data_IF_978511112930
#
_entry.id   IF_978511112930
#
_cell.length_a   1.000
_cell.length_b   1.000
_cell.length_c   1.000
_cell.angle_alpha   90.00
_cell.angle_beta   90.00
_cell.angle_gamma   90.00
#
_symmetry.space_group_name_H-M   'P 1'
#
loop_
_entity.id
_entity.type
_entity.pdbx_description
1 polymer ?
#
# COMPACT_ATOMS: atom_id res chain seq x y z
N UNK A 1 -6.10 -13.53 26.55
CA UNK A 1 -5.38 -12.07 26.51
C UNK A 1 -4.96 -11.72 24.93
N UNK A 2 -5.52 -10.93 24.57
CA UNK A 2 -5.16 -10.44 22.95
C UNK A 2 -3.89 -10.13 23.42
N UNK A 3 -2.58 -10.47 22.63
CA UNK A 3 -1.18 -10.15 23.01
C UNK A 3 -0.87 -8.64 23.14
N UNK A 4 -0.13 -8.05 23.66
CA UNK A 4 0.53 -6.74 24.03
C UNK A 4 0.95 -6.06 22.49
N UNK A 5 0.10 -4.97 22.52
CA UNK A 5 0.50 -4.39 20.73
C UNK A 5 1.70 -3.87 20.87
N UNK A 6 2.40 -4.60 19.60
CA UNK A 6 3.57 -3.95 19.30
C UNK A 6 4.07 -2.33 19.45
N UNK A 7 5.53 -2.51 19.17
CA UNK A 7 5.73 -1.14 19.37
C UNK A 7 5.97 -0.07 17.60
N UNK A 8 5.76 0.77 17.54
CA UNK A 8 5.94 1.02 16.09
C UNK A 8 7.77 1.17 16.12
N UNK A 9 7.97 1.18 14.81
CA UNK A 9 9.82 0.69 14.60
C UNK A 9 9.98 1.49 13.18
N UNK A 10 10.60 2.37 13.52
CA UNK A 10 11.16 2.67 12.22
C UNK A 10 10.20 4.00 11.43
N UNK A 11 10.32 3.93 9.78
CA UNK A 11 9.18 4.48 8.74
C UNK A 11 8.33 3.99 9.32
N UNK A 12 7.27 4.54 8.94
CA UNK A 12 5.21 4.06 8.96
C UNK A 12 5.19 4.37 7.87
N UNK A 13 3.96 3.43 7.41
CA UNK A 13 3.11 3.11 6.52
C UNK A 13 2.26 4.55 6.26
N UNK A 14 1.54 5.26 7.07
CA UNK A 14 0.96 6.20 7.30
C UNK A 14 2.15 7.64 7.03
N UNK A 15 3.07 7.20 6.90
CA UNK A 15 4.06 8.72 6.71
C UNK A 15 4.89 8.62 5.58
N UNK A 16 4.60 7.19 4.92
CA UNK A 16 5.21 6.66 3.82
C UNK A 16 3.94 6.65 2.34
N UNK A 17 2.89 6.82 3.35
CA UNK A 17 1.37 7.03 1.98
C UNK A 17 1.40 8.73 2.16
N UNK A 18 1.60 9.52 2.92
CA UNK A 18 1.28 10.62 3.16
C UNK A 18 2.36 10.90 2.10
N UNK A 19 3.27 10.87 1.64
CA UNK A 19 4.67 11.22 1.15
C UNK A 19 3.86 10.74 -0.54
N UNK A 20 3.26 9.69 -0.74
CA UNK A 20 2.52 9.27 -2.19
C UNK A 20 1.89 10.26 -2.61
N UNK A 21 0.99 11.17 -1.53
CA UNK A 21 0.76 11.56 -1.92
C UNK A 21 1.01 13.04 -2.03
N UNK A 22 1.52 13.68 -1.35
CA UNK A 22 2.68 14.72 -1.28
C UNK A 22 3.20 15.22 -2.92
N UNK A 23 4.13 14.06 -2.55
CA UNK A 23 4.83 13.70 -4.52
C UNK A 23 4.23 13.81 -5.61
N UNK A 24 2.37 13.14 -5.26
CA UNK A 24 1.68 13.06 -6.59
C UNK A 24 1.33 14.47 -6.48
N UNK A 25 0.85 15.17 -5.61
CA UNK A 25 0.52 16.31 -5.92
C UNK A 25 1.18 17.70 -6.11
N UNK A 26 2.58 17.34 -5.98
CA UNK A 26 3.30 18.54 -6.29
C UNK A 26 3.97 17.90 -7.96
N UNK A 27 3.82 17.17 -8.46
CA UNK A 27 4.44 16.34 -9.41
C UNK A 27 2.77 16.73 -10.46
N UNK A 28 1.42 16.81 -10.54
CA UNK A 28 0.65 17.55 -11.25
C UNK A 28 0.83 19.00 -11.21
N UNK A 29 1.04 19.49 -9.71
CA UNK A 29 1.20 21.10 -9.55
C UNK A 29 2.71 21.48 -10.53
N UNK A 30 3.35 20.64 -10.80
CA UNK A 30 4.61 20.93 -11.53
C UNK A 30 4.58 20.72 -13.06
N UNK A 31 3.98 20.20 -13.54
CA UNK A 31 2.81 20.21 -14.85
C UNK A 31 2.13 21.37 -15.33
N UNK A 32 1.43 21.04 -14.79
CA UNK A 32 0.63 22.13 -14.77
C UNK A 32 0.96 23.75 -14.96
N UNK A 33 2.07 24.07 -14.24
CA UNK A 33 2.66 25.34 -14.09
C UNK A 33 3.62 24.92 -15.15
N UNK A 34 4.04 24.13 -15.58
CA UNK A 34 5.20 24.41 -17.28
C UNK A 34 4.21 24.47 -17.91
N UNK A 35 3.14 24.02 -18.28
CA UNK A 35 2.20 23.88 -18.90
C UNK A 35 1.36 25.67 -19.60
N UNK A 36 1.44 26.16 -18.24
CA UNK A 36 1.23 27.41 -18.15
C UNK A 36 2.00 28.36 -18.68
N UNK A 37 3.30 28.30 -17.90
CA UNK A 37 4.48 29.21 -17.92
C UNK A 37 4.81 28.90 -19.35
N UNK A 38 4.45 27.73 -20.23
CA UNK A 38 4.88 28.05 -21.70
C UNK A 38 3.95 28.10 -22.49
N UNK A 39 2.85 28.26 -22.43
CA UNK A 39 1.61 29.03 -23.31
C UNK A 39 1.49 30.26 -23.60
N UNK A 40 1.59 30.94 -24.69
CA UNK A 40 1.75 31.74 -25.50
C UNK A 40 0.32 31.97 -26.54
N UNK A 41 -0.91 32.28 -25.58
CA UNK A 41 -2.05 32.71 -26.29
C UNK A 41 -3.06 31.45 -26.13
N UNK A 42 -3.12 30.62 -27.64
CA UNK A 42 -3.37 29.10 -27.81
C UNK A 42 -2.58 28.31 -28.20
N UNK A 43 -1.07 28.15 -28.45
CA UNK A 43 -0.54 27.14 -28.98
C UNK A 43 0.40 26.94 -27.74
N UNK A 44 0.62 25.37 -27.55
CA UNK A 44 1.96 25.44 -27.00
C UNK A 44 3.85 24.80 -28.25
N UNK A 45 4.53 25.85 -27.69
CA UNK A 45 5.75 25.60 -28.55
C UNK A 45 6.36 23.99 -28.49
N UNK A 46 7.11 23.58 -29.35
CA UNK A 46 7.55 22.10 -29.38
C UNK A 46 8.36 21.86 -28.18
N UNK A 47 8.95 23.21 -27.75
CA UNK A 47 9.82 23.45 -26.36
C UNK A 47 9.37 23.10 -25.07
N UNK A 48 7.98 23.63 -25.15
CA UNK A 48 7.23 23.51 -24.31
C UNK A 48 6.73 22.46 -23.66
N UNK A 49 6.23 21.65 -25.19
CA UNK A 49 5.54 20.15 -24.81
C UNK A 49 7.35 19.36 -24.39
N UNK A 50 8.00 19.27 -24.65
CA UNK A 50 9.45 18.21 -24.46
C UNK A 50 9.65 18.93 -22.75
N UNK A 51 9.72 20.33 -22.15
CA UNK A 51 9.89 19.96 -21.17
C UNK A 51 8.63 19.14 -20.26
N UNK A 52 7.18 19.94 -20.49
CA UNK A 52 6.38 19.22 -19.38
C UNK A 52 6.51 17.53 -19.85
N UNK A 53 6.57 16.96 -21.41
CA UNK A 53 6.83 15.63 -20.92
C UNK A 53 8.09 15.15 -19.97
N UNK A 54 9.07 16.05 -19.54
CA UNK A 54 10.51 15.55 -18.38
C UNK A 54 9.77 16.15 -17.62
N UNK A 55 9.21 16.68 -17.32
CA UNK A 55 8.20 16.84 -15.66
C UNK A 55 7.72 16.12 -15.87
N UNK A 56 6.26 15.97 -16.31
CA UNK A 56 5.85 14.42 -15.96
C UNK A 56 6.27 13.51 -15.94
N UNK A 57 7.36 13.17 -16.73
CA UNK A 57 8.59 11.51 -16.42
C UNK A 57 9.05 11.49 -15.28
N UNK A 58 9.63 13.06 -14.80
CA UNK A 58 10.00 12.89 -13.76
C UNK A 58 9.22 13.08 -12.26
N UNK A 59 8.15 12.98 -12.28
CA UNK A 59 7.19 12.54 -11.28
C UNK A 59 6.18 11.81 -11.62
N UNK A 60 6.27 11.44 -12.67
CA UNK A 60 5.41 10.06 -12.60
C UNK A 60 6.52 8.52 -12.14
N UNK A 61 7.58 8.74 -12.47
CA UNK A 61 9.12 7.87 -11.91
C UNK A 61 9.09 8.51 -10.29
N UNK A 62 9.04 9.74 -9.80
CA UNK A 62 9.13 9.77 -8.30
C UNK A 62 7.78 8.94 -7.37
N UNK A 63 6.98 9.32 -8.19
CA UNK A 63 5.75 8.55 -7.69
C UNK A 63 5.41 7.49 -7.57
N UNK A 64 5.86 6.45 -8.89
CA UNK A 64 6.25 5.16 -8.73
C UNK A 64 7.10 4.56 -7.60
N UNK A 65 8.24 5.52 -7.69
CA UNK A 65 8.90 5.33 -6.44
C UNK A 65 8.62 5.38 -5.43
N UNK A 66 7.80 6.45 -4.62
CA UNK A 66 7.00 6.30 -3.52
C UNK A 66 6.10 5.45 -3.32
N UNK A 67 5.15 5.18 -4.11
CA UNK A 67 4.53 4.03 -4.22
C UNK A 67 4.98 2.89 -3.98
N UNK A 68 5.94 2.47 -4.33
CA UNK A 68 7.06 1.03 -3.97
C UNK A 68 7.93 1.01 -2.91
N UNK A 69 7.85 2.27 -2.33
CA UNK A 69 8.58 2.54 -0.87
C UNK A 69 7.03 2.32 0.14
N UNK A 70 6.43 3.27 -0.43
CA UNK A 70 4.68 2.96 0.17
C UNK A 70 4.31 1.09 0.94
N UNK A 71 4.54 0.69 -0.31
CA UNK A 71 4.26 -0.62 -0.71
C UNK A 71 5.28 -1.47 0.50
N UNK A 72 6.75 -1.28 0.32
CA UNK A 72 7.67 -1.88 1.46
C UNK A 72 7.58 -1.87 2.89
N UNK A 73 7.58 -0.43 3.17
CA UNK A 73 7.27 -0.30 4.16
C UNK A 73 5.83 -0.54 4.77
N UNK A 74 4.66 -0.69 4.22
CA UNK A 74 3.22 -1.44 4.99
C UNK A 74 3.50 -2.76 5.02
N UNK A 75 4.38 -3.88 4.14
CA UNK A 75 4.69 -4.89 4.07
C UNK A 75 5.32 -5.36 5.64
N UNK A 76 6.12 -4.44 5.79
CA UNK A 76 7.28 -4.68 7.07
C UNK A 76 6.32 -4.23 8.05
N UNK A 77 5.65 -3.24 8.29
CA UNK A 77 4.49 -3.01 9.54
C UNK A 77 3.67 -4.66 9.94
N UNK A 78 2.94 -4.95 8.53
CA UNK A 78 2.73 -6.07 8.29
C UNK A 78 2.64 -6.83 9.27
N UNK A 79 4.17 -7.68 8.31
CA UNK A 79 4.97 -8.50 9.09
C UNK A 79 5.54 -8.39 10.53
N UNK A 80 4.96 -7.10 11.28
CA UNK A 80 5.33 -7.23 12.56
C UNK A 80 3.73 -7.33 13.56
N UNK A 81 2.67 -7.57 12.74
CA UNK A 81 1.32 -7.65 13.62
C UNK A 81 0.85 -6.47 13.53
N UNK A 82 1.26 -5.09 13.12
CA UNK A 82 0.40 -3.45 13.22
C UNK A 82 0.10 -3.44 11.89
N UNK A 83 -0.38 -2.33 11.49
CA UNK A 83 -0.43 -1.34 10.68
C UNK A 83 -1.08 0.17 11.26
N UNK A 84 -0.10 1.33 10.71
CA UNK A 84 -0.26 2.09 10.91
C UNK A 84 -0.94 3.27 10.29
N UNK A 85 -1.81 2.64 8.78
CA UNK A 85 -2.87 2.60 7.67
C UNK A 85 -4.46 2.33 8.07
N UNK A 86 -5.00 3.12 8.57
CA UNK A 86 -6.57 2.61 8.76
C UNK A 86 -7.53 2.16 7.69
N UNK A 87 -6.89 1.07 6.91
CA UNK A 87 -7.41 0.12 5.96
C UNK A 87 -7.85 -0.99 6.68
N UNK A 88 -9.24 -1.03 6.73
CA UNK A 88 -9.46 -2.73 7.08
C UNK A 88 -8.72 -3.90 6.09
N UNK A 89 -9.60 -3.11 4.69
CA UNK A 89 -8.84 -3.94 3.37
C UNK A 89 -7.75 -3.51 2.27
N UNK A 90 -6.81 -4.00 2.27
CA UNK A 90 -5.63 -3.93 1.21
C UNK A 90 -5.90 -5.09 0.17
N UNK A 91 -5.42 -4.45 -1.28
CA UNK A 91 -5.14 -4.73 -2.83
C UNK A 91 -4.00 -5.22 -3.04
N UNK A 92 -3.64 -6.16 -3.16
CA UNK A 92 -1.60 -6.44 -4.03
C UNK A 92 -2.04 -7.03 -4.97
N UNK A 93 -1.30 -6.49 -6.13
CA UNK A 93 -1.28 -7.29 -7.72
C UNK A 93 -0.48 -7.93 -7.30
N UNK A 94 -0.63 -9.68 -7.38
CA UNK A 94 0.01 -10.67 -7.94
C UNK A 94 -0.44 -11.57 -9.03
N UNK A 95 0.59 -12.26 -9.37
CA UNK A 95 0.68 -13.15 -10.20
C UNK A 95 -0.15 -14.36 -10.56
N UNK A 96 -0.23 -14.87 -8.86
CA UNK A 96 -0.75 -15.93 -8.34
C UNK A 96 -1.49 -16.43 -6.72
N UNK A 97 -2.33 -16.65 -6.48
CA UNK A 97 -2.98 -17.16 -5.52
C UNK A 97 -2.52 -18.47 -5.02
N UNK A 98 -3.54 -19.22 -3.66
CA UNK A 98 -2.52 -20.20 -2.89
C UNK A 98 -3.99 -21.74 -4.11
N UNK A 99 -4.84 -20.63 -4.85
CA UNK A 99 -5.36 -21.60 -5.53
C UNK A 99 -5.19 -21.50 -6.93
N UNK A 100 -4.36 -20.84 -7.28
CA UNK A 100 -3.76 -20.92 -9.00
C UNK A 100 -3.90 -19.31 -9.40
N UNK A 101 -3.35 -19.13 -10.34
CA UNK A 101 -3.39 -18.25 -11.44
C UNK A 101 -4.57 -17.09 -11.03
N UNK A 102 -4.33 -15.84 -10.91
CA UNK A 102 -5.29 -14.88 -10.50
C UNK A 102 -6.02 -14.35 -11.74
N UNK A 103 -7.35 -14.88 -11.73
CA UNK A 103 -8.46 -14.48 -12.46
C UNK A 103 -8.06 -12.52 -12.90
N UNK A 104 -8.27 -12.04 -11.82
CA UNK A 104 -8.13 -10.50 -11.86
C UNK A 104 -6.60 -9.91 -11.23
N UNK A 105 -5.81 -10.83 -11.03
CA UNK A 105 -4.60 -10.08 -11.21
C UNK A 105 -4.19 -9.66 -9.73
N UNK A 106 -4.90 -9.01 -8.72
CA UNK A 106 -5.19 -8.94 -7.66
C UNK A 106 -5.54 -9.90 -6.41
N UNK A 107 -5.45 -10.15 -5.03
CA UNK A 107 -5.54 -10.44 -3.98
C UNK A 107 -6.36 -9.54 -2.94
N UNK A 108 -7.52 -9.53 -2.69
CA UNK A 108 -7.56 -8.65 -1.27
C UNK A 108 -7.15 -9.28 -0.20
N UNK A 109 -7.10 -8.04 0.88
CA UNK A 109 -6.01 -8.38 2.13
C UNK A 109 -7.01 -7.89 3.22
N UNK A 110 -7.75 -8.93 4.25
CA UNK A 110 -8.09 -8.29 5.63
C UNK A 110 -7.08 -8.15 6.48
N UNK A 111 -7.31 -7.08 6.76
CA UNK A 111 -5.76 -6.67 8.01
C UNK A 111 -6.50 -6.36 9.24
N UNK A 112 -7.63 -6.68 9.47
CA UNK A 112 -8.44 -6.92 11.05
C UNK A 112 -7.97 -7.50 11.71
N UNK A 113 -7.08 -8.93 11.67
CA UNK A 113 -7.02 -9.81 12.35
C UNK A 113 -5.20 -9.02 13.09
N UNK A 114 -4.82 -7.57 12.69
CA UNK A 114 -3.66 -6.93 12.98
C UNK A 114 -3.88 -5.56 13.93
N UNK A 115 -3.38 -5.24 14.59
CA UNK A 115 -3.23 -4.08 15.91
C UNK A 115 -3.15 -2.62 14.88
N UNK A 116 -4.03 -1.19 14.54
CA UNK A 116 -3.92 -0.64 14.52
C UNK A 116 -3.43 0.78 14.81
N UNK A 117 -2.63 0.98 14.77
CA UNK A 117 -1.86 1.81 15.73
C UNK A 117 -1.37 3.25 15.03
N UNK A 118 -1.73 4.16 15.81
CA UNK A 118 -1.16 5.96 15.45
C UNK A 118 0.56 5.51 14.79
N UNK A 119 0.93 6.44 14.38
CA UNK A 119 2.65 6.77 13.96
C UNK A 119 3.06 6.93 15.25
N UNK A 120 2.67 7.49 16.18
CA UNK A 120 3.31 7.74 17.61
C UNK A 120 3.31 5.70 18.42
N UNK A 121 2.43 5.34 17.88
CA UNK A 121 2.46 4.21 18.68
C UNK A 121 1.43 4.26 19.51
N UNK A 122 0.28 4.91 19.91
CA UNK A 122 -0.96 4.59 20.41
C UNK A 122 -2.06 3.87 19.49
N UNK A 123 -2.33 2.93 20.40
CA UNK A 123 -3.41 2.04 20.33
C UNK A 123 -4.54 2.66 19.28
N UNK A 124 -5.53 2.60 18.25
CA UNK A 124 -6.71 2.92 17.63
C UNK A 124 -7.37 2.15 17.73
N UNK A 125 -6.60 0.54 17.17
CA UNK A 125 -8.45 -0.69 17.14
C UNK A 125 -7.20 -1.84 17.76
N UNK A 126 -7.58 -3.10 18.69
CA UNK A 126 -7.14 -4.08 18.58
C UNK A 126 -7.27 -5.15 17.62
N UNK A 127 -6.77 -6.47 17.36
CA UNK A 127 -6.88 -7.25 16.75
C UNK A 127 -8.34 -7.97 16.76
N UNK A 128 -8.86 -8.22 15.55
CA UNK A 128 -10.28 -9.35 16.07
C UNK A 128 -9.49 -10.27 16.56
N UNK A 129 -10.17 -11.05 17.44
CA UNK A 129 -9.83 -12.43 17.99
C UNK A 129 -10.24 -13.57 16.97
N UNK A 130 -10.91 -13.28 16.04
CA UNK A 130 -11.70 -14.23 14.90
C UNK A 130 -10.69 -14.26 13.55
N UNK A 131 -9.59 -13.64 13.39
CA UNK A 131 -8.77 -13.16 12.19
C UNK A 131 -7.85 -13.30 12.41
N UNK A 132 -7.08 -14.15 11.63
CA UNK A 132 -5.74 -13.82 11.56
C UNK A 132 -4.91 -12.51 10.67
N UNK A 133 -3.82 -12.15 11.22
CA UNK A 133 -3.33 -11.34 10.50
C UNK A 133 -2.61 -11.98 9.30
N UNK A 134 -2.70 -10.46 8.59
CA UNK A 134 -1.70 -10.53 7.24
C UNK A 134 -0.23 -10.72 7.82
N UNK A 135 0.47 -11.60 7.47
CA UNK A 135 1.84 -12.00 7.30
C UNK A 135 2.50 -13.12 6.59
N UNK A 136 3.58 -13.31 6.78
CA UNK A 136 4.39 -14.33 5.65
C UNK A 136 4.15 -15.61 6.89
N UNK A 137 3.77 -16.62 5.93
CA UNK A 137 2.59 -17.89 6.14
C UNK A 137 3.82 -19.16 5.81
N UNK A 138 4.15 -20.22 6.36
CA UNK A 138 4.88 -21.42 5.13
C UNK A 138 3.91 -21.55 4.26
N UNK A 139 4.70 -22.05 2.89
CA UNK A 139 3.26 -21.92 1.77
C UNK A 139 3.60 -24.32 2.19
N UNK A 140 2.31 -24.30 2.32
CA UNK A 140 1.84 -25.49 2.03
C UNK A 140 1.62 -26.83 0.68
N UNK A 141 2.35 -26.15 -0.42
CA UNK A 141 2.81 -26.31 -1.30
C UNK A 141 4.14 -26.88 -1.18
N UNK A 142 4.88 -26.47 0.10
CA UNK A 142 6.58 -26.89 0.26
C UNK A 142 6.88 -25.57 -0.90
N UNK A 143 8.21 -25.51 -0.17
CA UNK A 143 9.39 -24.57 -0.87
C UNK A 143 9.26 -22.95 -0.15
N UNK A 144 8.37 -22.08 0.61
CA UNK A 144 8.55 -20.89 0.80
C UNK A 144 8.10 -20.37 1.91
N UNK A 145 8.31 -19.52 2.28
CA UNK A 145 7.66 -18.58 3.05
C UNK A 145 6.87 -17.60 2.37
N UNK A 146 5.17 -17.16 2.25
CA UNK A 146 4.44 -16.50 1.03
C UNK A 146 3.49 -15.72 2.04
N UNK A 147 3.82 -14.60 1.96
CA UNK A 147 2.50 -13.03 2.39
C UNK A 147 1.01 -13.30 2.03
N UNK A 148 0.06 -13.62 3.15
CA UNK A 148 -1.05 -13.70 3.04
C UNK A 148 -1.56 -13.04 4.18
N UNK A 149 -3.41 -13.13 4.10
CA UNK A 149 -4.29 -12.87 5.41
C UNK A 149 -4.28 -13.91 6.37
N UNK A 150 -3.83 -14.75 6.21
CA UNK A 150 -4.17 -16.37 7.27
C UNK A 150 -5.41 -16.33 6.72
N UNK A 151 -6.42 -16.26 6.29
CA UNK A 151 -8.03 -16.57 6.05
C UNK A 151 -7.70 -17.20 4.82
N UNK A 152 -6.82 -16.95 3.49
CA UNK A 152 -6.62 -17.63 2.40
C UNK A 152 -6.27 -18.95 2.49
N UNK A 153 -5.11 -19.05 3.58
CA UNK A 153 -4.88 -20.41 3.99
C UNK A 153 -5.84 -21.10 5.24
N UNK A 154 -6.54 -20.51 5.68
CA UNK A 154 -7.37 -21.18 7.18
C UNK A 154 -8.90 -21.62 6.32
N UNK A 155 -8.69 -21.20 5.20
CA UNK A 155 -10.24 -20.83 4.47
C UNK A 155 -11.43 -21.08 5.43
N UNK A 156 -11.09 -19.95 6.38
CA UNK A 156 -11.94 -19.46 7.22
C UNK A 156 -12.80 -18.19 6.57
N UNK A 157 -13.86 -18.73 5.40
CA UNK A 157 -14.78 -17.55 5.30
C UNK A 157 -15.58 -16.83 6.53
N UNK A 158 -15.75 -15.68 6.90
CA UNK A 158 -16.45 -14.98 7.49
C UNK A 158 -17.56 -15.01 7.12
N UNK A 159 -18.58 -15.23 8.29
CA UNK A 159 -19.86 -15.37 8.21
C UNK A 159 -20.26 -14.35 8.03
N UNK A 160 -20.94 -13.86 6.48
CA UNK A 160 -21.46 -12.86 6.36
C UNK A 160 -22.29 -12.25 7.18
N UNK A 161 -22.44 -11.01 8.24
CA UNK A 161 -23.37 -10.83 8.63
C UNK A 161 -24.21 -10.77 8.05
N UNK A 162 -25.70 -11.41 7.78
CA UNK A 162 -26.77 -11.42 7.54
C UNK A 162 -27.65 -10.43 8.08
#
# INVERSE_FOLDING_TARGET
>A
MPPSPPRVEGPTAAGALRRVVVVGVASVVAVVAAVLLGADGRRLALTTVGVVLVVAGIGAAATAAAVRRFGDVQLSELARGYTTTTYEMGRWWLGAAPGGPLTVGWVQWDWTGTWILRPSGEVVEPPRPDRDPPGLYPSPRGGGWEVWTGHQWTGYVPRRLQ
#
